data_IF_781269959162
#
_entry.id   IF_781269959162
#
_cell.length_a   1.000
_cell.length_b   1.000
_cell.length_c   1.000
_cell.angle_alpha   90.00
_cell.angle_beta   90.00
_cell.angle_gamma   90.00
#
_symmetry.space_group_name_H-M   'P 1'
#
loop_
_entity.id
_entity.type
_entity.pdbx_description
1 polymer ?
2 water ?
#
# COMPACT_ATOMS: atom_id res chain seq x y z
N UNK A 1 4.95 -4.30 -17.20
CA UNK A 1 4.85 -3.35 -16.05
C UNK A 1 6.00 -2.34 -16.07
N UNK A 2 5.64 -1.06 -16.02
CA UNK A 2 6.60 0.04 -15.90
C UNK A 2 6.27 0.82 -14.63
N UNK A 3 7.27 0.96 -13.76
CA UNK A 3 7.08 1.60 -12.46
C UNK A 3 8.04 2.77 -12.33
N UNK A 4 7.62 3.79 -11.59
CA UNK A 4 8.58 4.78 -11.12
C UNK A 4 9.60 4.11 -10.21
N UNK A 5 10.85 4.57 -10.25
CA UNK A 5 11.86 4.04 -9.34
C UNK A 5 12.74 5.08 -8.69
N UNK A 6 12.38 6.35 -8.84
CA UNK A 6 13.14 7.43 -8.24
C UNK A 6 12.92 7.52 -6.73
N UNK A 7 13.98 7.89 -6.02
CA UNK A 7 13.93 8.08 -4.58
C UNK A 7 13.45 9.46 -4.18
N UNK A 8 12.60 9.50 -3.16
CA UNK A 8 12.19 10.74 -2.52
C UNK A 8 11.82 11.82 -3.52
N UNK A 9 12.54 12.94 -3.48
CA UNK A 9 12.19 14.07 -4.36
C UNK A 9 13.11 14.25 -5.58
N UNK A 10 13.90 13.23 -5.89
CA UNK A 10 14.80 13.26 -7.05
C UNK A 10 13.97 13.29 -8.34
N UNK A 11 14.59 13.66 -9.48
CA UNK A 11 13.84 13.68 -10.74
C UNK A 11 13.22 12.32 -11.07
N UNK A 12 11.99 12.32 -11.59
CA UNK A 12 11.30 11.08 -11.95
C UNK A 12 12.14 10.20 -12.86
N UNK A 13 12.19 8.91 -12.54
CA UNK A 13 12.76 7.90 -13.43
C UNK A 13 11.87 6.67 -13.40
N UNK A 14 11.94 5.87 -14.46
CA UNK A 14 11.17 4.63 -14.50
C UNK A 14 12.04 3.43 -14.82
N UNK A 15 11.50 2.26 -14.52
CA UNK A 15 12.12 1.02 -14.91
C UNK A 15 11.05 0.07 -15.38
N UNK A 16 11.43 -0.81 -16.30
CA UNK A 16 10.55 -1.84 -16.78
C UNK A 16 10.83 -3.09 -15.94
N UNK A 17 9.79 -3.63 -15.32
CA UNK A 17 9.96 -4.79 -14.44
C UNK A 17 10.32 -6.05 -15.24
N UNK A 18 11.10 -6.97 -14.63
CA UNK A 18 11.63 -8.17 -15.31
C UNK A 18 10.61 -9.23 -15.73
N UNK A 19 9.70 -9.60 -14.83
CA UNK A 19 8.87 -10.79 -15.01
C UNK A 19 7.41 -10.42 -14.78
N UNK A 20 6.51 -11.34 -15.12
CA UNK A 20 5.07 -11.07 -15.10
C UNK A 20 4.50 -10.93 -13.69
N UNK A 21 5.16 -11.57 -12.73
CA UNK A 21 4.75 -11.51 -11.33
C UNK A 21 5.25 -10.26 -10.64
N UNK A 22 5.34 -9.16 -11.40
CA UNK A 22 5.82 -7.88 -10.88
C UNK A 22 4.79 -6.78 -10.91
N UNK A 23 4.83 -5.98 -9.86
CA UNK A 23 4.00 -4.79 -9.74
C UNK A 23 4.87 -3.67 -9.18
N UNK A 24 4.25 -2.52 -8.92
CA UNK A 24 4.99 -1.36 -8.43
C UNK A 24 4.76 -1.14 -6.94
N UNK A 25 5.73 -0.49 -6.30
CA UNK A 25 5.51 -0.03 -4.94
C UNK A 25 6.04 1.38 -4.71
N UNK A 26 5.49 1.99 -3.68
CA UNK A 26 5.96 3.24 -3.13
C UNK A 26 5.95 3.08 -1.61
N UNK A 27 7.09 3.33 -0.99
CA UNK A 27 7.26 3.17 0.45
C UNK A 27 7.79 4.46 1.04
N UNK A 28 7.07 5.03 2.00
CA UNK A 28 7.45 6.29 2.65
C UNK A 28 7.75 5.99 4.11
N UNK A 29 8.92 6.39 4.58
CA UNK A 29 9.28 6.17 5.98
C UNK A 29 10.09 7.33 6.55
N UNK A 30 10.33 7.29 7.86
CA UNK A 30 11.14 8.31 8.51
C UNK A 30 12.41 7.66 9.01
N UNK A 31 13.55 8.23 8.60
CA UNK A 31 14.87 7.83 9.09
C UNK A 31 15.35 8.90 10.07
N UNK A 32 15.21 8.63 11.37
CA UNK A 32 15.48 9.65 12.39
C UNK A 32 14.36 10.68 12.41
N UNK A 33 14.57 11.81 11.73
CA UNK A 33 13.53 12.83 11.53
C UNK A 33 13.29 13.08 10.04
N UNK A 34 14.07 12.43 9.19
CA UNK A 34 14.09 12.72 7.76
C UNK A 34 13.18 11.79 6.97
N UNK A 35 12.24 12.37 6.23
CA UNK A 35 11.34 11.58 5.40
C UNK A 35 12.04 11.08 4.16
N UNK A 36 11.80 9.82 3.82
CA UNK A 36 12.35 9.25 2.60
C UNK A 36 11.31 8.43 1.90
N UNK A 37 11.43 8.36 0.57
CA UNK A 37 10.51 7.57 -0.25
C UNK A 37 11.33 6.68 -1.16
N UNK A 38 10.96 5.40 -1.20
CA UNK A 38 11.52 4.46 -2.16
C UNK A 38 10.42 4.01 -3.12
N UNK A 39 10.76 3.89 -4.40
CA UNK A 39 9.82 3.44 -5.42
C UNK A 39 10.48 2.40 -6.30
N UNK A 40 9.69 1.47 -6.82
CA UNK A 40 10.21 0.56 -7.81
C UNK A 40 9.34 -0.64 -8.17
N UNK A 41 9.92 -1.53 -8.96
CA UNK A 41 9.34 -2.84 -9.25
C UNK A 41 9.54 -3.79 -8.08
N UNK A 42 8.57 -4.67 -7.89
CA UNK A 42 8.69 -5.72 -6.87
C UNK A 42 7.75 -6.88 -7.18
N UNK A 43 8.07 -8.05 -6.64
CA UNK A 43 7.17 -9.20 -6.72
C UNK A 43 6.46 -9.48 -5.38
N UNK A 44 6.83 -8.71 -4.36
CA UNK A 44 6.20 -8.79 -3.04
C UNK A 44 5.97 -7.38 -2.48
N UNK A 45 4.81 -7.17 -1.86
CA UNK A 45 4.49 -5.87 -1.30
C UNK A 45 5.28 -5.68 -0.01
N UNK A 46 6.08 -4.60 0.11
CA UNK A 46 6.92 -4.44 1.30
C UNK A 46 6.12 -4.38 2.60
N UNK A 47 6.67 -4.93 3.68
CA UNK A 47 6.10 -4.74 5.00
C UNK A 47 6.11 -3.26 5.38
N UNK A 48 5.11 -2.84 6.16
CA UNK A 48 5.15 -1.53 6.77
C UNK A 48 5.82 -1.66 8.14
N UNK A 49 7.05 -1.18 8.21
CA UNK A 49 7.86 -1.28 9.43
C UNK A 49 7.47 -0.18 10.42
N UNK A 50 7.87 -0.31 11.71
CA UNK A 50 7.50 0.72 12.69
C UNK A 50 7.80 2.17 12.30
N UNK A 51 8.88 2.39 11.55
CA UNK A 51 9.22 3.75 11.15
C UNK A 51 8.58 4.18 9.82
N UNK A 52 7.80 3.28 9.23
CA UNK A 52 7.11 3.59 7.98
C UNK A 52 5.90 4.48 8.18
N UNK A 53 5.64 5.33 7.18
CA UNK A 53 4.41 6.13 7.11
C UNK A 53 3.36 5.36 6.30
N UNK A 54 3.75 4.89 5.12
CA UNK A 54 2.86 4.06 4.32
C UNK A 54 3.64 3.21 3.34
N UNK A 55 2.97 2.16 2.88
CA UNK A 55 3.41 1.36 1.75
C UNK A 55 2.21 1.27 0.80
N UNK A 56 2.48 1.47 -0.49
CA UNK A 56 1.46 1.36 -1.51
C UNK A 56 1.96 0.47 -2.62
N UNK A 57 1.16 -0.55 -2.96
CA UNK A 57 1.51 -1.53 -3.98
C UNK A 57 0.40 -1.54 -5.01
N UNK A 58 0.76 -1.42 -6.28
CA UNK A 58 -0.21 -1.21 -7.33
C UNK A 58 0.29 -1.79 -8.64
N UNK A 59 -0.65 -2.11 -9.54
CA UNK A 59 -0.31 -2.83 -10.78
C UNK A 59 -0.20 -1.98 -12.06
N UNK A 60 -0.91 -0.87 -12.14
CA UNK A 60 -0.96 -0.14 -13.41
C UNK A 60 0.37 0.58 -13.68
N UNK A 61 0.74 0.73 -14.95
CA UNK A 61 1.95 1.46 -15.29
C UNK A 61 1.94 2.85 -14.69
N UNK A 62 3.06 3.22 -14.05
CA UNK A 62 3.21 4.54 -13.44
C UNK A 62 2.21 4.81 -12.32
N UNK A 63 1.73 3.74 -11.68
CA UNK A 63 0.73 3.90 -10.63
C UNK A 63 1.32 4.40 -9.30
N UNK A 64 2.64 4.28 -9.17
CA UNK A 64 3.34 4.53 -7.90
C UNK A 64 4.09 5.87 -7.82
N UNK A 65 3.54 6.92 -8.44
CA UNK A 65 4.14 8.25 -8.35
C UNK A 65 4.16 8.72 -6.90
N UNK B 1 -4.62 3.37 17.34
CA UNK B 1 -5.07 3.81 15.99
C UNK B 1 -6.55 3.45 15.76
N UNK B 2 -7.23 4.31 15.02
CA UNK B 2 -8.58 4.06 14.51
C UNK B 2 -8.39 3.84 13.01
N UNK B 3 -9.13 2.90 12.44
CA UNK B 3 -9.10 2.66 10.98
C UNK B 3 -10.50 2.50 10.45
N UNK B 4 -10.72 2.87 9.19
CA UNK B 4 -11.97 2.42 8.54
C UNK B 4 -11.95 0.90 8.42
N UNK B 5 -13.12 0.26 8.53
CA UNK B 5 -13.17 -1.19 8.32
C UNK B 5 -14.33 -1.67 7.46
N UNK B 6 -15.00 -0.74 6.78
CA UNK B 6 -16.11 -1.11 5.91
C UNK B 6 -15.64 -1.71 4.58
N UNK B 7 -16.42 -2.65 4.08
CA UNK B 7 -16.15 -3.30 2.80
C UNK B 7 -16.67 -2.54 1.59
N UNK B 8 -15.88 -2.53 0.52
CA UNK B 8 -16.32 -1.94 -0.74
C UNK B 8 -17.00 -0.58 -0.55
N UNK B 9 -18.25 -0.48 -1.01
CA UNK B 9 -18.95 0.79 -0.95
C UNK B 9 -20.12 0.74 0.06
N UNK B 10 -20.05 -0.21 1.00
CA UNK B 10 -20.96 -0.25 2.15
C UNK B 10 -20.78 1.00 3.01
N UNK B 11 -21.75 1.30 3.89
CA UNK B 11 -21.64 2.51 4.69
C UNK B 11 -20.41 2.52 5.60
N UNK B 12 -19.75 3.67 5.67
CA UNK B 12 -18.48 3.79 6.37
C UNK B 12 -18.62 3.40 7.83
N UNK B 13 -17.69 2.57 8.30
CA UNK B 13 -17.59 2.24 9.71
C UNK B 13 -16.12 2.30 10.11
N UNK B 14 -15.86 2.45 11.40
CA UNK B 14 -14.49 2.45 11.91
C UNK B 14 -14.32 1.41 13.02
N UNK B 15 -13.08 1.00 13.24
CA UNK B 15 -12.74 0.19 14.39
C UNK B 15 -11.48 0.73 15.05
N UNK B 16 -11.40 0.56 16.36
CA UNK B 16 -10.22 0.92 17.12
C UNK B 16 -9.35 -0.33 17.16
N UNK B 17 -8.09 -0.18 16.77
CA UNK B 17 -7.20 -1.32 16.65
C UNK B 17 -6.83 -1.84 18.03
N UNK B 18 -6.50 -3.14 18.12
CA UNK B 18 -6.21 -3.79 19.41
C UNK B 18 -5.01 -3.23 20.20
N UNK B 19 -3.96 -2.81 19.51
CA UNK B 19 -2.80 -2.25 20.21
C UNK B 19 -2.01 -1.31 19.33
N UNK B 20 -0.99 -0.70 19.93
CA UNK B 20 -0.18 0.35 19.31
C UNK B 20 0.62 -0.09 18.09
N UNK B 21 0.81 -1.40 17.93
CA UNK B 21 1.57 -1.94 16.79
C UNK B 21 0.75 -2.02 15.52
N UNK B 22 -0.56 -1.86 15.64
CA UNK B 22 -1.45 -1.93 14.48
C UNK B 22 -1.44 -0.65 13.67
N UNK B 23 -1.70 -0.81 12.38
CA UNK B 23 -1.90 0.30 11.46
C UNK B 23 -3.10 -0.05 10.59
N UNK B 24 -3.38 0.78 9.58
CA UNK B 24 -4.57 0.58 8.75
C UNK B 24 -4.21 0.03 7.38
N UNK B 25 -5.15 -0.68 6.75
CA UNK B 25 -4.95 -1.13 5.38
C UNK B 25 -6.22 -1.01 4.57
N UNK B 26 -6.01 -0.90 3.27
CA UNK B 26 -7.06 -0.89 2.27
C UNK B 26 -6.55 -1.76 1.13
N UNK B 27 -7.33 -2.77 0.79
CA UNK B 27 -6.96 -3.75 -0.23
C UNK B 27 -8.09 -3.88 -1.24
N UNK B 28 -7.76 -3.73 -2.52
CA UNK B 28 -8.75 -3.76 -3.59
C UNK B 28 -8.38 -4.87 -4.56
N UNK B 29 -9.38 -5.64 -4.99
CA UNK B 29 -9.12 -6.72 -5.92
C UNK B 29 -10.28 -6.95 -6.85
N UNK B 30 -10.03 -7.79 -7.85
CA UNK B 30 -11.08 -8.29 -8.72
C UNK B 30 -11.33 -9.77 -8.45
N UNK B 31 -12.58 -10.10 -8.16
CA UNK B 31 -12.96 -11.49 -8.03
C UNK B 31 -13.75 -11.88 -9.26
N UNK B 32 -13.09 -12.55 -10.19
CA UNK B 32 -13.67 -12.84 -11.50
C UNK B 32 -13.76 -11.56 -12.29
N UNK B 33 -14.90 -10.88 -12.22
CA UNK B 33 -15.06 -9.58 -12.87
C UNK B 33 -15.45 -8.48 -11.87
N UNK B 34 -15.68 -8.88 -10.62
CA UNK B 34 -16.26 -8.01 -9.61
C UNK B 34 -15.19 -7.33 -8.74
N UNK B 35 -15.18 -6.01 -8.74
CA UNK B 35 -14.26 -5.27 -7.87
C UNK B 35 -14.74 -5.25 -6.43
N UNK B 36 -13.82 -5.48 -5.49
CA UNK B 36 -14.13 -5.42 -4.07
C UNK B 36 -13.00 -4.73 -3.31
N UNK B 37 -13.33 -4.15 -2.16
CA UNK B 37 -12.35 -3.53 -1.27
C UNK B 37 -12.54 -4.06 0.15
N UNK B 38 -11.42 -4.34 0.82
CA UNK B 38 -11.40 -4.68 2.25
C UNK B 38 -10.60 -3.62 2.99
N UNK B 39 -11.06 -3.26 4.18
CA UNK B 39 -10.41 -2.25 4.99
C UNK B 39 -10.34 -2.72 6.43
N UNK B 40 -9.26 -2.38 7.14
CA UNK B 40 -9.26 -2.58 8.59
C UNK B 40 -7.94 -2.33 9.27
N UNK B 41 -7.86 -2.77 10.52
CA UNK B 41 -6.63 -2.78 11.27
C UNK B 41 -5.82 -4.02 10.95
N UNK B 42 -4.50 -3.83 10.90
CA UNK B 42 -3.57 -4.95 10.78
C UNK B 42 -2.22 -4.63 11.41
N UNK B 43 -1.47 -5.64 11.86
CA UNK B 43 -0.11 -5.39 12.30
C UNK B 43 0.93 -5.77 11.23
N UNK B 44 0.42 -6.23 10.08
CA UNK B 44 1.26 -6.69 9.00
C UNK B 44 0.58 -6.37 7.66
N UNK B 45 1.33 -5.77 6.74
CA UNK B 45 0.76 -5.35 5.47
C UNK B 45 0.49 -6.58 4.59
N UNK B 46 -0.75 -6.75 4.09
CA UNK B 46 -1.01 -7.98 3.31
C UNK B 46 -0.25 -8.02 1.98
N UNK B 47 0.03 -9.23 1.50
CA UNK B 47 0.60 -9.42 0.17
C UNK B 47 -0.40 -8.94 -0.89
N UNK B 48 0.13 -8.43 -2.01
CA UNK B 48 -0.71 -8.12 -3.17
C UNK B 48 -0.82 -9.41 -3.98
N UNK B 49 -2.03 -9.98 -3.97
CA UNK B 49 -2.35 -11.25 -4.65
C UNK B 49 -2.41 -11.05 -6.15
N UNK B 50 -2.29 -12.14 -6.93
CA UNK B 50 -2.36 -11.98 -8.40
C UNK B 50 -3.56 -11.19 -8.94
N UNK B 51 -4.72 -11.34 -8.32
CA UNK B 51 -5.90 -10.60 -8.78
C UNK B 51 -6.15 -9.31 -7.98
N UNK B 52 -5.23 -9.01 -7.06
CA UNK B 52 -5.26 -7.73 -6.35
C UNK B 52 -4.94 -6.58 -7.29
N UNK B 53 -5.62 -5.45 -7.12
CA UNK B 53 -5.35 -4.23 -7.86
C UNK B 53 -4.35 -3.36 -7.10
N UNK B 54 -4.57 -3.24 -5.80
CA UNK B 54 -3.63 -2.51 -4.95
C UNK B 54 -3.80 -2.90 -3.49
N UNK B 55 -2.75 -2.64 -2.73
CA UNK B 55 -2.75 -2.73 -1.27
C UNK B 55 -2.14 -1.43 -0.77
N UNK B 56 -2.80 -0.83 0.20
CA UNK B 56 -2.30 0.39 0.83
C UNK B 56 -2.29 0.17 2.32
N UNK B 57 -1.12 0.37 2.92
CA UNK B 57 -0.95 0.25 4.36
C UNK B 57 -0.46 1.57 4.90
N UNK B 58 -1.07 2.07 5.96
CA UNK B 58 -0.76 3.42 6.42
C UNK B 58 -0.97 3.55 7.93
N UNK B 59 -0.17 4.41 8.55
CA UNK B 59 -0.10 4.46 10.02
C UNK B 59 -1.14 5.36 10.69
N UNK B 60 -1.50 6.45 10.03
CA UNK B 60 -2.32 7.48 10.65
C UNK B 60 -3.80 7.14 10.78
N UNK B 61 -4.41 7.54 11.89
CA UNK B 61 -5.84 7.35 12.10
C UNK B 61 -6.66 7.62 10.85
N UNK B 62 -7.50 6.64 10.49
CA UNK B 62 -8.45 6.73 9.38
C UNK B 62 -7.82 7.07 8.02
N UNK B 63 -6.58 6.64 7.82
CA UNK B 63 -5.87 6.92 6.56
C UNK B 63 -6.32 6.04 5.39
N UNK B 64 -7.13 5.02 5.68
CA UNK B 64 -7.45 3.97 4.71
C UNK B 64 -8.85 4.05 4.11
N UNK B 65 -9.34 5.27 3.94
CA UNK B 65 -10.65 5.46 3.32
C UNK B 65 -10.58 5.00 1.88
#
# INVERSE_FOLDING_TARGET
TKCYNHQSTTPETTEICPDSGYFCYKSSWIDGREGRIERGCTFTCPELTPNGKYVYCCRRDKCNQ
TKCYNHQSTTPETTEICPDSGYFCYKSSWIDGREGRIERGCTFTCPELTPNGKYVYCCRRDKCNQ
#
